data_IF_861184560582
#
_entry.id   IF_861184560582
#
_cell.length_a   1.000
_cell.length_b   1.000
_cell.length_c   1.000
_cell.angle_alpha   90.00
_cell.angle_beta   90.00
_cell.angle_gamma   90.00
#
_symmetry.space_group_name_H-M   'P 1'
#
loop_
_entity.id
_entity.type
_entity.pdbx_description
1 polymer ?
#
# COMPACT_ATOMS: atom_id res chain seq x y z
N UNK A 1 -19.85 18.68 -10.52
CA UNK A 1 -18.60 19.09 -9.83
C UNK A 1 -18.81 18.27 -8.88
N UNK A 2 -19.50 18.09 -7.50
CA UNK A 2 -18.78 16.88 -6.40
C UNK A 2 -18.83 15.86 -6.57
N UNK A 3 -19.85 15.00 -7.64
CA UNK A 3 -19.26 13.74 -7.81
C UNK A 3 -18.49 13.82 -8.94
N UNK A 4 -17.80 14.55 -9.66
CA UNK A 4 -16.89 14.59 -10.40
C UNK A 4 -15.16 14.68 -9.27
N UNK A 5 -15.82 15.51 -9.08
CA UNK A 5 -14.10 15.41 -7.53
C UNK A 5 -14.18 14.34 -7.05
N UNK A 6 -15.01 14.00 -6.37
CA UNK A 6 -15.50 12.33 -6.01
C UNK A 6 -14.77 11.21 -6.83
N UNK A 7 -15.33 11.15 -8.19
CA UNK A 7 -14.61 10.19 -8.53
C UNK A 7 -12.90 10.48 -9.01
N UNK A 8 -12.39 11.34 -9.20
CA UNK A 8 -11.26 11.98 -9.26
C UNK A 8 -10.54 11.64 -8.11
N UNK A 9 -11.03 12.03 -6.99
CA UNK A 9 -10.51 11.39 -5.81
C UNK A 9 -9.99 9.87 -5.62
N UNK A 10 -10.98 9.26 -5.65
CA UNK A 10 -10.80 7.84 -5.90
C UNK A 10 -10.17 7.15 -6.92
N UNK A 11 -10.15 7.89 -8.09
CA UNK A 11 -8.73 7.40 -8.76
C UNK A 11 -7.63 7.64 -8.57
N UNK A 12 -7.37 9.03 -8.09
CA UNK A 12 -6.05 8.88 -7.45
C UNK A 12 -5.67 8.14 -6.25
N UNK A 13 -7.02 7.93 -5.52
CA UNK A 13 -6.15 6.59 -4.33
C UNK A 13 -6.06 5.42 -4.98
N UNK A 14 -6.87 4.87 -6.03
CA UNK A 14 -6.59 3.55 -6.67
C UNK A 14 -5.31 3.35 -7.11
N UNK A 15 -4.94 4.73 -8.10
CA UNK A 15 -3.33 4.65 -8.44
C UNK A 15 -2.60 4.32 -7.65
N UNK A 16 -2.46 5.11 -6.69
CA UNK A 16 -1.52 5.26 -5.41
C UNK A 16 -1.56 3.79 -5.00
N UNK A 17 -2.81 2.97 -4.44
CA UNK A 17 -2.72 2.04 -3.85
C UNK A 17 -1.96 0.74 -4.72
N UNK A 18 -2.29 1.17 -5.87
CA UNK A 18 -1.68 -0.31 -7.36
C UNK A 18 -0.06 -0.02 -7.21
N UNK A 19 0.35 1.48 -6.96
CA UNK A 19 1.98 1.49 -7.25
C UNK A 19 2.39 1.12 -6.18
N UNK A 20 1.78 1.43 -4.34
CA UNK A 20 2.24 0.51 -3.63
C UNK A 20 2.22 -0.75 -3.70
N UNK A 21 1.34 -1.91 -4.12
CA UNK A 21 1.20 -3.28 -4.18
C UNK A 21 2.17 -3.18 -5.08
N UNK A 22 2.56 -2.98 -6.27
CA UNK A 22 3.56 -3.45 -6.71
C UNK A 22 4.89 -2.96 -6.80
N UNK A 23 5.45 -2.32 -6.10
CA UNK A 23 6.76 -2.04 -5.41
C UNK A 23 6.72 -3.11 -3.96
N UNK A 24 6.03 -3.52 -3.46
CA UNK A 24 5.81 -4.38 -2.54
C UNK A 24 5.89 -5.81 -2.71
N UNK A 25 5.04 -5.98 -4.12
CA UNK A 25 4.83 -7.44 -4.72
C UNK A 25 6.55 -7.74 -5.31
N UNK A 26 7.18 -6.52 -6.26
CA UNK A 26 9.08 -6.56 -6.51
C UNK A 26 10.14 -6.88 -5.52
N UNK A 27 9.70 -6.37 -3.91
CA UNK A 27 9.94 -6.33 -3.13
C UNK A 27 10.55 -7.93 -2.53
N UNK A 28 8.89 -8.20 -2.67
CA UNK A 28 8.81 -9.86 -2.02
C UNK A 28 9.26 -10.58 -2.82
N UNK A 29 9.29 -10.36 -4.67
CA UNK A 29 10.17 -11.42 -5.18
C UNK A 29 11.49 -11.05 -4.80
N UNK A 30 12.60 -10.24 -4.92
CA UNK A 30 13.72 -10.15 -4.55
C UNK A 30 14.06 -11.00 -3.34
N UNK A 31 13.39 -10.34 -2.44
CA UNK A 31 13.31 -11.46 -1.14
C UNK A 31 13.20 -13.10 -0.88
N UNK A 32 12.05 -12.98 -1.48
CA UNK A 32 11.65 -14.50 -1.83
C UNK A 32 12.93 -15.68 -2.78
N UNK A 33 13.71 -14.96 -3.74
CA UNK A 33 14.83 -15.79 -3.73
C UNK A 33 16.17 -16.25 -3.14
N UNK A 34 15.89 -15.78 -1.74
CA UNK A 34 17.07 -15.50 -0.84
C UNK A 34 16.84 -16.23 0.35
N UNK A 35 15.30 -16.01 0.95
CA UNK A 35 14.34 -17.05 1.74
C UNK A 35 13.28 -17.70 2.31
N UNK A 36 12.79 -18.57 2.58
CA UNK A 36 11.54 -19.26 2.83
C UNK A 36 10.33 -18.40 2.52
N UNK A 37 9.90 -19.29 1.27
CA UNK A 37 8.03 -18.82 0.93
C UNK A 37 7.22 -18.70 2.06
N UNK A 38 7.11 -17.29 1.59
CA UNK A 38 5.03 -17.01 2.11
C UNK A 38 4.74 -16.37 0.94
N UNK A 39 3.78 -16.87 0.63
CA UNK A 39 2.80 -16.12 -0.38
C UNK A 39 2.43 -14.85 -0.64
N UNK A 40 2.91 -13.98 -1.51
CA UNK A 40 2.55 -12.65 -1.50
C UNK A 40 0.84 -12.15 -1.61
N UNK A 41 0.47 -11.42 -0.44
CA UNK A 41 -0.77 -11.47 -0.34
C UNK A 41 -1.20 -9.66 -0.33
N UNK A 42 -1.62 -9.09 -1.41
CA UNK A 42 -1.98 -7.81 -1.50
C UNK A 42 -2.48 -7.18 -0.15
N UNK A 43 -3.71 -7.32 0.29
CA UNK A 43 -3.90 -7.22 1.96
C UNK A 43 -3.46 -7.41 2.80
N UNK A 44 -2.40 -7.99 2.77
CA UNK A 44 -1.18 -7.96 4.15
C UNK A 44 -0.38 -6.60 3.75
N UNK A 45 -0.52 -5.91 2.54
CA UNK A 45 0.39 -4.42 2.16
C UNK A 45 -0.42 -3.85 1.87
N UNK A 46 -1.68 -3.36 2.01
CA UNK A 46 -2.35 -1.99 1.53
C UNK A 46 -3.63 -2.53 2.30
N UNK A 47 -3.82 -0.63 3.43
CA UNK A 47 -4.88 -0.79 3.70
C UNK A 47 -5.64 0.32 3.39
N UNK A 48 -7.06 0.19 2.99
CA UNK A 48 -7.74 1.43 2.79
C UNK A 48 -8.23 1.73 3.70
N UNK A 49 -8.06 3.08 4.35
CA UNK A 49 -8.51 3.71 5.37
C UNK A 49 -9.75 4.57 5.09
N UNK A 50 -11.01 5.01 5.67
CA UNK A 50 -12.06 5.71 5.32
C UNK A 50 -12.19 7.01 6.25
N UNK A 51 -11.58 8.09 5.85
CA UNK A 51 -11.92 9.41 6.76
C UNK A 51 -12.98 10.75 6.31
N UNK A 52 -14.14 11.10 6.66
CA UNK A 52 -15.23 11.81 6.55
C UNK A 52 -15.88 11.28 4.75
N UNK A 53 -15.91 9.63 4.80
CA UNK A 53 -16.68 8.86 3.17
C UNK A 53 -15.76 9.19 2.08
N UNK A 54 -14.02 9.74 2.93
CA UNK A 54 -12.93 9.91 1.51
C UNK A 54 -11.88 8.41 1.87
N UNK A 55 -11.70 7.75 0.96
CA UNK A 55 -10.97 6.68 0.72
C UNK A 55 -9.42 7.17 0.63
N UNK A 56 -8.36 6.87 1.75
CA UNK A 56 -7.38 7.04 1.62
C UNK A 56 -5.96 6.23 2.30
N UNK A 57 -5.08 5.84 1.50
CA UNK A 57 -3.88 4.40 1.73
C UNK A 57 -3.38 5.16 2.88
N UNK A 58 -2.96 3.89 4.35
CA UNK A 58 -2.74 4.86 5.02
C UNK A 58 -0.77 3.96 5.24
N UNK A 59 0.26 5.16 5.10
CA UNK A 59 1.18 4.33 5.48
C UNK A 59 1.88 4.25 6.21
N UNK A 60 1.19 4.46 7.30
CA UNK A 60 2.15 4.57 8.97
C UNK A 60 2.71 3.36 9.33
N UNK A 61 2.22 2.65 8.74
CA UNK A 61 2.78 1.16 9.26
C UNK A 61 4.27 0.86 8.49
N UNK A 62 4.59 1.36 7.59
CA UNK A 62 6.09 1.17 7.04
C UNK A 62 7.27 1.87 7.60
N UNK A 63 6.43 3.34 8.43
CA UNK A 63 7.42 4.10 8.47
C UNK A 63 8.26 3.37 10.65
N UNK A 64 7.64 2.77 11.02
CA UNK A 64 8.07 2.17 11.76
C UNK A 64 8.74 0.05 11.40
N UNK A 65 8.61 0.07 10.60
CA UNK A 65 9.63 -1.61 10.16
C UNK A 65 10.99 -0.59 9.77
N UNK A 66 11.56 0.79 9.43
CA UNK A 66 12.13 0.79 9.11
C UNK A 66 13.30 1.56 9.95
N UNK A 67 12.74 1.53 11.14
CA UNK A 67 13.48 2.53 12.70
C UNK A 67 13.92 0.91 13.14
N UNK A 68 13.24 -0.33 13.41
CA UNK A 68 13.29 -1.11 13.83
C UNK A 68 14.70 -1.89 13.48
N UNK A 69 15.46 -1.74 11.79
CA UNK A 69 16.33 -1.87 11.49
C UNK A 69 17.81 -1.83 11.48
N UNK A 70 17.67 -0.50 12.68
CA UNK A 70 18.72 0.59 12.80
C UNK A 70 19.15 0.28 14.01
N UNK A 71 18.79 -0.17 15.30
CA UNK A 71 18.94 -0.59 16.33
C UNK A 71 19.52 -2.11 16.46
#
# INVERSE_FOLDING_TARGET
HVIGAVHCHLGIVCAEAMRLLSIKYQQHQMKNLQSSKQPFKPEDHLHFNFYLGLPYVDYSKEKQTNKAKIQ
#
